data_IF_864918586139
#
_entry.id   IF_864918586139
#
_cell.length_a   1.000
_cell.length_b   1.000
_cell.length_c   1.000
_cell.angle_alpha   90.00
_cell.angle_beta   90.00
_cell.angle_gamma   90.00
#
_symmetry.space_group_name_H-M   'P 1'
#
loop_
_entity.id
_entity.type
_entity.pdbx_description
1 polymer ?
#
# COMPACT_ATOMS: atom_id res chain seq x y z
N UNK A 1 16.62 -4.00 -21.69
CA UNK A 1 15.55 -4.30 -21.39
C UNK A 1 14.21 -4.04 -22.76
N UNK A 2 14.57 -3.12 -23.25
CA UNK A 2 13.70 -2.71 -24.37
C UNK A 2 13.93 -3.25 -25.59
N UNK A 3 14.46 -4.24 -26.16
CA UNK A 3 14.22 -5.18 -26.85
C UNK A 3 13.19 -6.50 -26.90
N UNK A 4 12.30 -6.54 -25.43
CA UNK A 4 11.36 -7.37 -25.20
C UNK A 4 10.41 -6.59 -25.65
N UNK A 5 9.80 -6.71 -26.61
CA UNK A 5 8.76 -5.96 -27.35
C UNK A 5 7.33 -6.46 -26.81
N UNK A 6 7.32 -7.94 -26.54
CA UNK A 6 6.08 -8.92 -26.44
C UNK A 6 6.35 -9.43 -24.59
N UNK A 7 6.91 -8.38 -23.78
CA UNK A 7 6.68 -8.61 -22.62
C UNK A 7 5.56 -8.41 -21.73
N UNK A 8 5.04 -9.19 -20.84
CA UNK A 8 3.99 -8.90 -20.33
C UNK A 8 4.07 -8.51 -18.83
N UNK A 9 4.61 -9.55 -18.11
CA UNK A 9 5.04 -9.70 -16.71
C UNK A 9 6.27 -9.30 -16.47
N UNK A 10 6.89 -8.32 -15.80
CA UNK A 10 8.46 -8.40 -15.69
C UNK A 10 8.51 -8.04 -14.23
N UNK A 11 8.58 -9.30 -13.57
CA UNK A 11 8.93 -9.15 -11.86
C UNK A 11 10.47 -9.04 -11.48
N UNK A 12 11.12 -7.87 -11.11
CA UNK A 12 12.33 -8.19 -10.22
C UNK A 12 12.27 -7.18 -9.35
N UNK A 13 11.37 -7.89 -8.18
CA UNK A 13 11.39 -7.35 -6.91
C UNK A 13 12.22 -7.91 -6.08
N UNK A 14 12.46 -7.23 -4.82
CA UNK A 14 13.49 -8.00 -4.11
C UNK A 14 14.79 -7.55 -4.27
N UNK A 15 15.30 -6.89 -5.35
CA UNK A 15 16.83 -7.16 -6.02
C UNK A 15 17.74 -6.12 -5.49
N UNK A 16 19.05 -5.57 -5.81
CA UNK A 16 19.97 -4.96 -5.54
C UNK A 16 20.03 -3.38 -6.41
N UNK A 17 18.64 -3.47 -7.41
CA UNK A 17 18.70 -2.87 -8.71
C UNK A 17 18.98 -1.36 -8.18
N UNK A 18 19.70 -0.78 -9.19
CA UNK A 18 20.10 0.87 -9.16
C UNK A 18 19.95 1.90 -10.41
N UNK A 19 19.68 2.97 -9.88
CA UNK A 19 19.75 3.81 -11.19
C UNK A 19 18.48 4.45 -11.34
N UNK A 20 17.95 5.29 -12.42
CA UNK A 20 16.86 5.35 -13.19
C UNK A 20 16.16 4.07 -14.06
N UNK A 21 14.77 4.61 -13.59
CA UNK A 21 13.95 3.63 -14.51
C UNK A 21 14.50 3.91 -16.47
N UNK A 22 14.98 3.01 -17.04
CA UNK A 22 15.49 2.85 -18.37
C UNK A 22 14.41 3.39 -19.30
N UNK A 23 14.44 4.52 -19.91
CA UNK A 23 13.29 5.17 -20.94
C UNK A 23 13.32 4.04 -22.11
N UNK A 24 14.04 3.21 -22.46
CA UNK A 24 14.00 1.79 -23.41
C UNK A 24 12.78 0.83 -23.12
N UNK A 25 12.42 1.10 -21.58
CA UNK A 25 11.17 0.26 -21.40
C UNK A 25 9.90 0.98 -21.96
N UNK A 26 9.75 1.58 -22.34
CA UNK A 26 8.46 2.67 -23.43
C UNK A 26 8.59 1.76 -24.36
N UNK A 27 9.35 0.78 -25.18
CA UNK A 27 9.32 -0.33 -26.35
C UNK A 27 8.31 -1.49 -25.76
N UNK A 28 8.42 -1.70 -24.44
CA UNK A 28 7.29 -2.93 -24.25
C UNK A 28 6.45 -2.22 -24.09
N UNK A 29 5.25 -2.41 -25.27
CA UNK A 29 3.83 -1.75 -25.22
C UNK A 29 2.65 -2.84 -24.87
N UNK A 30 3.43 -4.21 -24.69
CA UNK A 30 2.80 -5.29 -24.26
C UNK A 30 2.11 -5.33 -22.30
N UNK A 31 3.23 -4.62 -22.28
CA UNK A 31 3.43 -4.45 -20.49
C UNK A 31 2.18 -4.29 -19.34
N UNK A 32 1.80 -5.54 -18.51
CA UNK A 32 0.53 -5.39 -17.95
C UNK A 32 0.90 -5.42 -16.75
N UNK A 33 2.04 -6.17 -15.76
CA UNK A 33 2.62 -6.57 -14.91
C UNK A 33 3.91 -5.86 -14.83
N UNK A 34 3.97 -4.77 -13.73
CA UNK A 34 5.46 -4.06 -13.47
C UNK A 34 5.39 -3.88 -11.96
N UNK A 35 6.77 -5.12 -11.69
CA UNK A 35 7.01 -5.15 -10.07
C UNK A 35 8.30 -4.80 -10.17
N UNK A 36 8.90 -3.56 -9.51
CA UNK A 36 10.09 -3.76 -9.23
C UNK A 36 10.37 -3.41 -7.55
N UNK A 37 9.50 -3.87 -6.82
CA UNK A 37 9.27 -3.17 -5.07
C UNK A 37 10.60 -3.79 -4.37
N UNK A 38 11.01 -3.19 -3.68
CA UNK A 38 12.03 -3.39 -3.08
C UNK A 38 13.29 -3.64 -3.95
N UNK A 39 13.81 -2.38 -4.06
CA UNK A 39 15.02 -2.34 -4.76
C UNK A 39 15.98 -0.61 -4.47
N UNK A 40 16.34 -0.46 -5.30
CA UNK A 40 17.65 0.74 -5.07
C UNK A 40 17.54 2.21 -6.28
N UNK A 41 16.43 1.96 -6.92
CA UNK A 41 15.97 2.30 -8.07
C UNK A 41 15.42 4.15 -7.28
N UNK A 42 16.24 4.87 -8.00
CA UNK A 42 15.80 6.45 -8.60
C UNK A 42 15.23 7.19 -9.22
N UNK A 43 15.48 8.66 -9.84
CA UNK A 43 14.74 9.34 -10.58
C UNK A 43 12.86 9.94 -10.59
N UNK A 44 12.74 9.89 -11.47
CA UNK A 44 11.15 10.21 -11.32
C UNK A 44 10.71 8.92 -11.84
N UNK A 45 8.97 9.20 -11.78
CA UNK A 45 8.43 8.01 -12.52
C UNK A 45 7.81 8.09 -14.09
N UNK A 46 8.61 7.76 -15.18
CA UNK A 46 8.45 8.01 -16.51
C UNK A 46 7.05 8.15 -17.06
N UNK A 47 6.85 9.28 -18.03
CA UNK A 47 5.27 9.26 -18.42
C UNK A 47 4.52 8.17 -19.21
N UNK A 48 5.91 7.06 -19.76
CA UNK A 48 5.45 6.06 -20.75
C UNK A 48 4.46 5.20 -19.88
N UNK A 49 4.93 5.06 -18.63
CA UNK A 49 4.03 3.94 -17.52
C UNK A 49 2.64 3.67 -18.00
N UNK A 50 2.22 2.80 -19.16
CA UNK A 50 0.68 2.37 -20.10
C UNK A 50 0.16 1.18 -18.90
N UNK A 51 0.49 1.02 -17.64
CA UNK A 51 0.59 -0.46 -16.89
C UNK A 51 -0.28 -0.69 -16.87
N UNK A 52 -1.38 -1.75 -16.22
CA UNK A 52 -2.37 -2.22 -15.47
C UNK A 52 -2.02 -2.68 -13.67
N UNK A 53 -0.70 -3.30 -13.82
CA UNK A 53 -0.08 -3.55 -12.13
C UNK A 53 1.00 -2.74 -12.11
N UNK A 54 1.08 -1.41 -11.67
CA UNK A 54 2.59 -0.83 -10.96
C UNK A 54 2.53 -1.08 -9.75
N UNK A 55 4.10 -1.22 -9.40
CA UNK A 55 4.71 -1.79 -8.07
C UNK A 55 5.98 -1.25 -8.13
N UNK A 56 6.01 -0.37 -7.38
CA UNK A 56 7.44 0.75 -7.62
C UNK A 56 8.26 0.86 -5.89
N UNK A 57 7.06 -0.14 -4.62
CA UNK A 57 7.30 0.42 -3.35
C UNK A 57 8.65 -0.39 -2.91
N UNK A 58 9.34 0.82 -1.82
CA UNK A 58 10.04 0.90 -1.33
C UNK A 58 11.18 1.11 -2.17
N UNK A 59 11.64 2.22 -2.42
CA UNK A 59 12.64 2.38 -3.64
C UNK A 59 13.04 3.72 -3.07
N UNK A 60 14.29 4.46 -4.30
CA UNK A 60 14.24 5.63 -3.71
C UNK A 60 13.78 6.71 -4.90
N UNK A 61 12.57 6.51 -5.41
CA UNK A 61 11.82 7.64 -6.74
C UNK A 61 11.58 8.81 -6.28
N UNK A 62 11.76 9.53 -6.84
CA UNK A 62 12.19 11.22 -6.91
C UNK A 62 10.70 12.00 -7.53
N UNK A 63 10.66 13.07 -7.16
CA UNK A 63 9.97 13.87 -8.36
C UNK A 63 8.28 13.37 -7.86
N UNK A 64 7.42 14.25 -9.15
CA UNK A 64 5.99 13.87 -9.23
C UNK A 64 5.67 13.01 -9.90
N UNK A 65 4.21 12.46 -9.39
CA UNK A 65 3.52 11.99 -10.08
C UNK A 65 2.49 12.80 -11.49
N UNK A 66 3.05 11.76 -12.37
CA UNK A 66 3.10 12.68 -13.59
C UNK A 66 1.60 13.00 -14.07
N UNK A 67 1.25 13.69 -14.25
CA UNK A 67 0.01 14.07 -14.97
C UNK A 67 -0.92 13.42 -15.95
N UNK A 68 -0.12 12.71 -16.72
CA UNK A 68 -0.42 12.07 -18.11
C UNK A 68 -0.97 10.61 -18.06
N UNK A 69 -1.65 10.35 -16.66
CA UNK A 69 -2.32 8.83 -16.21
C UNK A 69 -3.63 8.94 -17.50
N UNK A 70 -3.68 9.81 -18.25
CA UNK A 70 -4.66 9.67 -18.95
C UNK A 70 -4.36 8.74 -19.89
N UNK A 71 -3.01 8.16 -20.01
CA UNK A 71 -2.97 7.27 -21.12
C UNK A 71 -2.94 5.67 -21.06
N UNK A 72 -3.29 5.38 -19.46
CA UNK A 72 -3.49 4.32 -18.81
C UNK A 72 -4.77 3.86 -19.05
N UNK A 73 -5.12 3.45 -20.72
CA UNK A 73 -6.08 3.11 -20.98
C UNK A 73 -7.02 2.17 -20.59
N UNK A 74 -6.58 1.13 -20.27
CA UNK A 74 -6.54 0.02 -19.40
C UNK A 74 -6.90 0.32 -17.65
N UNK A 75 -6.41 1.57 -17.29
CA UNK A 75 -7.20 1.75 -16.03
C UNK A 75 -7.84 2.29 -15.74
N UNK A 76 -8.14 3.71 -16.77
CA UNK A 76 -9.50 4.50 -17.39
C UNK A 76 -10.55 3.33 -17.68
N UNK A 77 -10.60 1.95 -18.09
CA UNK A 77 -11.55 1.38 -18.12
C UNK A 77 -12.21 0.59 -17.12
N UNK A 78 -13.61 0.66 -16.84
CA UNK A 78 -13.87 -0.74 -15.51
C UNK A 78 -14.32 -2.00 -16.08
N UNK A 79 -14.00 -2.67 -15.24
CA UNK A 79 -13.55 -3.89 -15.52
C UNK A 79 -13.31 -4.67 -16.31
N UNK A 80 -12.27 -5.66 -16.59
CA UNK A 80 -11.81 -6.07 -17.36
C UNK A 80 -12.88 -7.40 -18.60
N UNK A 81 -12.03 -7.37 -19.63
CA UNK A 81 -12.65 -8.34 -20.47
C UNK A 81 -12.61 -9.69 -20.46
N UNK A 82 -11.09 -9.96 -19.96
CA UNK A 82 -10.87 -11.33 -18.88
C UNK A 82 -10.59 -11.80 -18.00
N UNK A 83 -10.51 -12.73 -16.98
CA UNK A 83 -10.27 -12.67 -15.40
C UNK A 83 -8.38 -13.20 -15.53
N UNK A 84 -8.38 -13.90 -16.59
CA UNK A 84 -6.80 -14.17 -16.44
C UNK A 84 -5.88 -13.03 -18.03
N UNK A 85 -4.62 -12.99 -17.53
CA UNK A 85 -3.71 -12.91 -18.70
C UNK A 85 -3.36 -14.18 -19.65
N UNK A 86 -4.01 -14.42 -20.82
CA UNK A 86 -3.59 -15.21 -21.09
C UNK A 86 -2.54 -15.03 -22.45
N UNK A 87 -1.77 -16.09 -22.50
CA UNK A 87 -0.95 -16.17 -23.74
C UNK A 87 -1.18 -17.17 -24.27
N UNK A 88 -1.51 -16.74 -26.50
CA UNK A 88 -1.44 -17.80 -27.45
C UNK A 88 -0.18 -17.65 -27.59
N UNK A 89 0.73 -18.83 -27.78
CA UNK A 89 2.12 -18.94 -28.82
C UNK A 89 1.73 -19.72 -30.11
N UNK A 90 1.70 -19.68 -30.85
CA UNK A 90 1.66 -20.28 -31.97
C UNK A 90 2.99 -20.59 -32.63
N UNK A 91 3.36 -22.02 -32.61
CA UNK A 91 4.97 -23.07 -32.95
C UNK A 91 5.22 -22.78 -33.81
N UNK A 92 4.12 -22.54 -35.08
CA UNK A 92 4.62 -22.83 -36.71
C UNK A 92 3.27 -22.36 -36.88
N UNK A 93 3.65 -21.54 -38.56
CA UNK A 93 2.24 -21.02 -39.38
C UNK A 93 1.55 -21.68 -40.09
N UNK A 94 2.09 -23.32 -40.47
CA UNK A 94 1.93 -24.53 -40.42
C UNK A 94 0.95 -25.59 -40.07
N UNK A 95 1.39 -25.46 -38.47
CA UNK A 95 0.50 -26.48 -37.69
C UNK A 95 0.10 -25.62 -36.70
N UNK A 96 -1.26 -25.91 -36.55
CA UNK A 96 -2.14 -25.25 -35.27
C UNK A 96 -1.95 -25.75 -34.09
N UNK A 97 -0.80 -25.65 -33.54
CA UNK A 97 -0.43 -26.61 -32.12
C UNK A 97 -0.27 -25.20 -31.47
N UNK A 98 -1.19 -24.69 -30.76
CA UNK A 98 -1.11 -23.05 -29.61
C UNK A 98 -0.82 -24.09 -28.15
N UNK A 99 -0.03 -23.35 -27.71
CA UNK A 99 -0.15 -23.06 -26.30
C UNK A 99 -0.49 -21.98 -25.09
N UNK A 100 -1.67 -22.15 -24.39
CA UNK A 100 -1.90 -20.95 -23.55
C UNK A 100 -1.25 -21.23 -22.52
N UNK A 101 -0.50 -20.12 -21.99
CA UNK A 101 -0.41 -20.25 -20.27
C UNK A 101 -1.09 -18.88 -19.67
N UNK A 102 -1.20 -18.82 -18.55
CA UNK A 102 -1.78 -17.88 -17.97
C UNK A 102 -0.52 -17.13 -17.15
N UNK A 103 -0.54 -15.85 -17.20
CA UNK A 103 0.81 -15.00 -16.54
C UNK A 103 0.15 -15.30 -14.78
N UNK A 104 1.19 -14.96 -14.12
CA UNK A 104 1.12 -15.15 -12.66
C UNK A 104 1.81 -13.96 -11.81
N UNK A 105 1.69 -12.86 -11.27
CA UNK A 105 2.20 -12.23 -10.50
C UNK A 105 2.19 -12.11 -8.69
N UNK A 106 2.50 -12.11 -7.73
CA UNK A 106 3.04 -11.09 -6.78
C UNK A 106 2.78 -10.30 -6.55
N UNK A 107 1.41 -9.57 -5.62
CA UNK A 107 1.09 -8.28 -5.19
C UNK A 107 0.97 -8.41 -3.76
N UNK A 108 1.23 -7.01 -3.12
CA UNK A 108 0.75 -7.02 -1.79
C UNK A 108 -0.05 -6.65 -1.69
N UNK A 109 -1.46 -6.96 -1.47
CA UNK A 109 -2.67 -6.70 -1.08
C UNK A 109 -3.03 -6.93 0.68
N UNK A 110 -3.57 -5.67 1.04
CA UNK A 110 -4.08 -5.34 2.62
C UNK A 110 -2.69 -6.11 3.42
N UNK A 111 -1.76 -5.60 3.22
CA UNK A 111 -0.29 -5.82 3.87
C UNK A 111 -0.05 -7.42 3.15
N UNK A 112 -0.53 -8.06 2.54
CA UNK A 112 -0.50 -9.48 2.39
C UNK A 112 0.19 -9.70 1.16
N UNK A 113 1.27 -10.39 0.67
CA UNK A 113 1.72 -10.94 -0.20
C UNK A 113 1.09 -12.22 -0.98
N UNK A 114 0.02 -11.92 -1.88
CA UNK A 114 -0.68 -12.89 -2.21
C UNK A 114 -0.09 -12.96 -3.67
N UNK A 115 0.04 -14.61 -4.38
CA UNK A 115 -0.42 -14.76 -5.75
C UNK A 115 -1.32 -14.99 -6.62
N UNK A 116 -1.45 -14.25 -7.54
CA UNK A 116 -2.90 -13.77 -8.61
C UNK A 116 -2.32 -14.70 -9.75
N UNK A 117 -2.97 -15.79 -10.09
CA UNK A 117 -2.96 -16.16 -11.56
C UNK A 117 -4.56 -16.42 -11.83
N UNK A 118 -5.32 -16.56 -11.55
CA UNK A 118 -6.88 -16.80 -11.81
C UNK A 118 -7.25 -15.68 -12.48
N UNK A 119 -7.43 -14.58 -11.43
CA UNK A 119 -7.62 -13.22 -11.18
C UNK A 119 -7.33 -12.15 -11.53
N UNK A 120 -5.81 -12.19 -12.16
CA UNK A 120 -4.65 -10.92 -12.50
C UNK A 120 -5.06 -10.35 -13.55
N UNK A 121 -6.34 -10.53 -14.37
CA UNK A 121 -6.68 -9.62 -15.29
C UNK A 121 -7.47 -8.73 -14.98
N UNK A 122 -8.33 -8.63 -13.59
CA UNK A 122 -9.33 -7.81 -12.90
C UNK A 122 -8.59 -7.17 -12.09
N UNK A 123 -6.69 -7.10 -11.78
CA UNK A 123 -6.63 -6.60 -10.65
C UNK A 123 -5.69 -5.14 -11.12
N UNK A 124 -6.34 -4.06 -10.87
CA UNK A 124 -6.02 -2.57 -11.26
C UNK A 124 -5.03 -2.13 -10.22
N UNK A 125 -3.98 -1.49 -10.19
CA UNK A 125 -2.99 -1.39 -9.22
C UNK A 125 -2.09 -0.34 -9.27
N UNK A 126 -1.56 0.59 -8.16
CA UNK A 126 -0.64 1.52 -8.27
C UNK A 126 0.09 1.68 -6.86
N UNK A 127 0.70 0.86 -6.61
CA UNK A 127 2.32 0.94 -5.24
C UNK A 127 3.16 1.45 -5.57
N UNK A 128 3.17 2.97 -4.70
CA UNK A 128 3.85 4.10 -4.90
C UNK A 128 5.01 3.73 -4.08
N UNK A 129 4.41 2.98 -2.22
CA UNK A 129 4.72 3.88 -1.31
C UNK A 129 6.17 3.36 -1.10
N UNK A 130 6.63 4.17 0.31
CA UNK A 130 8.19 4.51 0.56
C UNK A 130 9.20 4.77 -0.57
N UNK A 131 8.85 5.48 -0.68
CA UNK A 131 9.68 6.64 -1.55
C UNK A 131 10.00 8.21 -1.26
N UNK A 132 10.27 8.91 -2.08
CA UNK A 132 10.53 10.42 -1.80
C UNK A 132 10.02 11.23 -2.85
N UNK A 133 8.72 10.70 -3.42
CA UNK A 133 7.62 11.36 -4.03
C UNK A 133 7.48 12.86 -3.40
N UNK A 134 7.20 13.47 -4.39
CA UNK A 134 7.09 15.24 -3.80
C UNK A 134 6.11 15.97 -4.80
N UNK A 135 5.09 16.64 -4.02
CA UNK A 135 3.87 17.47 -5.46
C UNK A 135 2.55 16.93 -4.58
N UNK A 136 1.78 17.27 -5.67
CA UNK A 136 -0.05 16.91 -5.35
C UNK A 136 0.01 15.83 -6.05
N UNK A 137 -1.19 15.24 -5.79
CA UNK A 137 -1.17 14.09 -6.33
C UNK A 137 -2.29 14.20 -7.73
N UNK A 138 -2.23 14.38 -8.41
CA UNK A 138 -2.75 14.73 -9.84
C UNK A 138 -3.91 14.25 -9.97
N UNK A 139 -5.02 15.67 -10.61
CA UNK A 139 -6.50 15.09 -10.69
C UNK A 139 -6.73 14.46 -11.31
N UNK A 140 -6.08 14.08 -12.36
CA UNK A 140 -6.39 12.67 -13.79
C UNK A 140 -5.85 11.66 -12.94
N UNK A 141 -5.57 11.27 -11.53
CA UNK A 141 -5.85 9.68 -10.80
C UNK A 141 -7.28 9.61 -10.86
N UNK A 142 -8.21 10.56 -11.15
CA UNK A 142 -9.50 10.57 -10.79
C UNK A 142 -10.33 9.76 -12.00
N UNK A 143 -9.39 9.55 -13.20
CA UNK A 143 -9.63 9.71 -14.49
C UNK A 143 -9.51 7.76 -14.53
N UNK A 144 -9.03 7.17 -13.71
CA UNK A 144 -8.60 5.78 -13.82
C UNK A 144 -9.80 4.92 -12.71
N UNK A 145 -10.95 4.85 -13.37
CA UNK A 145 -12.32 4.58 -12.32
C UNK A 145 -12.13 3.04 -12.28
N UNK A 146 -11.23 2.54 -12.95
CA UNK A 146 -10.74 0.77 -12.92
C UNK A 146 -9.90 0.83 -11.61
N UNK A 147 -9.74 1.71 -11.28
CA UNK A 147 -8.10 1.44 -10.10
C UNK A 147 -8.97 0.52 -8.90
N UNK A 148 -8.47 -0.54 -8.83
CA UNK A 148 -8.87 -1.04 -7.27
C UNK A 148 -7.87 -0.93 -5.99
N UNK A 149 -6.14 -0.56 -6.03
CA UNK A 149 -5.78 0.10 -5.24
C UNK A 149 -4.71 0.85 -5.62
N UNK A 150 -4.62 1.50 -4.75
CA UNK A 150 -3.59 2.70 -4.49
C UNK A 150 -3.31 3.35 -3.60
N UNK A 151 -1.50 2.96 -3.59
CA UNK A 151 -0.80 2.74 -1.98
C UNK A 151 0.22 3.63 -2.31
N UNK A 152 -0.15 5.37 -1.82
CA UNK A 152 0.97 6.15 -1.66
C UNK A 152 1.30 6.64 -0.37
N UNK A 153 1.91 5.60 0.60
CA UNK A 153 2.40 5.97 1.67
C UNK A 153 3.38 6.20 1.87
N UNK A 154 3.94 7.16 2.84
CA UNK A 154 5.44 7.36 3.44
C UNK A 154 6.38 7.52 1.94
N UNK A 155 5.81 8.79 1.38
CA UNK A 155 5.94 9.63 0.70
C UNK A 155 6.62 11.17 1.21
N UNK A 156 6.48 12.19 0.33
CA UNK A 156 6.13 13.75 0.97
C UNK A 156 5.72 14.43 0.36
N UNK A 157 4.63 13.85 -0.33
CA UNK A 157 3.20 14.46 -1.13
C UNK A 157 2.78 15.31 -0.03
N UNK A 158 2.14 16.46 -1.28
CA UNK A 158 1.58 17.75 -0.75
C UNK A 158 -0.38 17.85 -1.27
N UNK A 159 -0.65 19.27 -1.25
CA UNK A 159 -1.67 19.45 -1.77
C UNK A 159 -2.98 18.85 -0.92
N UNK A 160 -4.11 18.76 -1.32
CA UNK A 160 -5.24 18.19 -1.15
C UNK A 160 -5.57 17.13 -1.63
N UNK A 161 -6.58 16.54 -0.60
CA UNK A 161 -7.39 15.08 -1.89
C UNK A 161 -8.65 15.58 -2.79
N UNK A 162 -8.13 15.14 -4.01
CA UNK A 162 -8.52 15.40 -4.82
C UNK A 162 -10.43 15.10 -5.16
N UNK A 163 -11.06 16.47 -4.68
CA UNK A 163 -12.61 16.36 -4.58
C UNK A 163 -13.53 15.28 -5.53
N UNK A 164 -12.82 15.10 -6.77
CA UNK A 164 -13.65 13.96 -7.72
C UNK A 164 -12.94 12.57 -7.49
N UNK A 165 -12.54 12.15 -6.40
CA UNK A 165 -12.07 11.16 -5.49
C UNK A 165 -13.19 9.93 -6.41
N UNK A 166 -13.99 10.45 -5.28
CA UNK A 166 -15.80 9.50 -5.94
C UNK A 166 -15.91 8.92 -6.45
N UNK A 167 -14.98 8.91 -7.52
CA UNK A 167 -15.59 8.61 -9.66
C UNK A 167 -14.74 7.17 -9.37
N UNK A 168 -13.68 7.09 -8.29
CA UNK A 168 -13.41 5.75 -8.41
C UNK A 168 -14.09 4.79 -7.71
N UNK A 169 -15.20 4.35 -8.18
CA UNK A 169 -15.97 3.26 -7.63
C UNK A 169 -15.22 1.78 -7.37
N UNK A 170 -14.44 1.65 -8.46
CA UNK A 170 -13.36 0.46 -7.85
C UNK A 170 -12.89 0.52 -6.94
N UNK A 171 -12.22 1.15 -6.51
CA UNK A 171 -11.12 1.47 -5.13
C UNK A 171 -11.33 0.42 -4.25
N UNK A 172 -11.06 -0.79 -3.42
CA UNK A 172 -11.21 -1.24 -2.73
C UNK A 172 -9.95 -1.16 -1.62
N UNK A 173 -8.92 -0.33 -1.89
CA UNK A 173 -7.73 0.08 -0.80
C UNK A 173 -7.20 1.28 -1.46
N UNK A 174 -7.13 1.80 -0.31
CA UNK A 174 -6.39 3.40 -0.22
C UNK A 174 -5.57 3.59 0.66
N UNK A 175 -4.41 4.16 0.68
CA UNK A 175 -3.32 3.77 1.65
C UNK A 175 -2.81 5.47 1.18
N UNK A 176 -3.04 6.78 1.66
CA UNK A 176 -2.24 8.29 1.64
C UNK A 176 -1.58 8.69 2.94
N UNK A 177 -1.41 7.41 3.87
CA UNK A 177 -0.60 7.89 5.43
C UNK A 177 0.70 7.96 4.97
N UNK A 178 1.58 8.70 6.21
CA UNK A 178 2.63 9.60 6.56
C UNK A 178 3.02 10.13 5.15
N UNK A 179 2.38 11.20 4.88
CA UNK A 179 2.54 12.57 3.89
C UNK A 179 2.74 13.74 4.44
N UNK A 180 2.78 14.63 3.69
CA UNK A 180 2.19 16.42 3.84
C UNK A 180 1.27 16.39 3.30
N UNK A 181 0.41 15.79 2.49
CA UNK A 181 -1.55 15.87 1.93
C UNK A 181 -2.21 17.07 3.94
N UNK A 182 -2.89 17.99 3.21
CA UNK A 182 -3.37 18.88 4.15
C UNK A 182 -5.13 19.42 3.45
N UNK A 183 -5.79 19.97 4.22
CA UNK A 183 -6.81 19.98 3.89
C UNK A 183 -8.17 18.84 4.55
N UNK A 184 -9.25 19.03 3.74
CA UNK A 184 -10.12 17.96 4.18
C UNK A 184 -10.44 16.97 3.63
N UNK A 185 -11.02 15.57 4.70
CA UNK A 185 -10.85 14.62 3.37
C UNK A 185 -12.13 14.91 2.87
N UNK A 186 -12.09 14.52 1.27
CA UNK A 186 -13.76 14.58 1.00
C UNK A 186 -14.72 13.81 1.26
N UNK A 187 -15.79 14.23 1.84
CA UNK A 187 -16.91 13.19 2.19
C UNK A 187 -17.43 12.03 1.20
N UNK A 188 -17.41 12.07 0.01
CA UNK A 188 -17.61 11.28 -1.10
C UNK A 188 -16.76 9.78 -0.59
N UNK A 189 -15.50 9.97 0.00
CA UNK A 189 -14.52 9.03 0.65
C UNK A 189 -15.33 8.10 2.04
N UNK A 190 -16.06 8.66 2.31
CA UNK A 190 -16.51 8.44 3.75
C UNK A 190 -18.51 8.21 4.02
N UNK A 191 -19.20 8.99 3.06
CA UNK A 191 -20.61 8.02 2.79
C UNK A 191 -20.36 7.43 1.08
N UNK A 192 -21.24 6.56 1.75
CA UNK A 192 -22.59 5.88 2.52
C UNK A 192 -22.65 5.06 2.75
N UNK A 193 -22.92 4.81 3.55
CA UNK A 193 -23.80 4.56 5.44
C UNK A 193 -24.64 3.09 4.45
N UNK A 194 -25.26 3.01 3.51
CA UNK A 194 -25.88 2.06 3.05
C UNK A 194 -25.43 1.29 2.11
N UNK A 195 -24.10 1.18 1.28
CA UNK A 195 -23.94 0.36 0.29
C UNK A 195 -22.48 -0.60 0.57
N UNK A 196 -22.49 -1.52 1.82
CA UNK A 196 -21.25 -2.21 1.70
C UNK A 196 -20.23 -1.28 2.53
N UNK A 197 -19.41 -2.28 3.81
CA UNK A 197 -18.09 -1.52 4.07
C UNK A 197 -17.06 -1.65 3.42
N UNK A 198 -16.08 -1.31 2.10
CA UNK A 198 -14.83 -1.08 1.56
C UNK A 198 -14.15 -0.61 2.73
N UNK A 199 -13.91 -1.53 3.98
CA UNK A 199 -13.36 -2.10 5.09
C UNK A 199 -12.07 -1.19 5.69
N UNK A 200 -11.36 -1.10 4.06
CA UNK A 200 -10.08 -0.15 4.80
C UNK A 200 -10.29 1.54 4.39
N UNK A 201 -11.23 2.13 3.61
CA UNK A 201 -10.60 3.03 3.54
C UNK A 201 -11.51 4.24 4.67
N UNK A 202 -12.38 3.54 5.35
CA UNK A 202 -12.95 3.82 6.89
C UNK A 202 -11.45 3.89 8.28
N UNK A 203 -10.35 3.17 7.68
CA UNK A 203 -9.68 2.94 8.56
C UNK A 203 -9.17 4.12 8.84
N UNK A 204 -9.10 4.78 9.77
CA UNK A 204 -8.06 6.45 10.17
C UNK A 204 -6.32 6.11 10.05
N UNK A 205 -6.08 4.73 10.08
CA UNK A 205 -4.38 4.45 9.76
C UNK A 205 -4.01 5.25 8.33
N UNK A 206 -5.18 4.58 6.98
CA UNK A 206 -4.81 4.99 5.82
C UNK A 206 -3.96 6.38 5.60
N UNK A 207 -4.99 7.22 6.75
CA UNK A 207 -4.26 8.82 6.73
C UNK A 207 -3.65 9.63 7.39
N UNK A 208 -3.29 8.59 8.30
CA UNK A 208 -2.73 9.05 9.60
C UNK A 208 -1.46 9.28 9.04
N UNK A 209 -0.77 10.27 9.70
CA UNK A 209 0.49 10.99 10.14
C UNK A 209 1.02 11.96 8.64
N UNK A 210 -0.43 12.40 8.26
CA UNK A 210 -0.56 13.82 7.51
C UNK A 210 -1.39 15.08 8.44
N UNK A 211 -0.27 15.86 9.27
CA UNK A 211 -0.67 16.40 10.36
C UNK A 211 -1.56 17.75 10.14
N UNK A 212 -1.80 18.37 8.83
CA UNK A 212 -2.88 19.18 8.42
C UNK A 212 -3.76 18.35 7.64
N UNK A 213 -3.77 17.48 7.92
CA UNK A 213 -5.52 16.70 7.05
C UNK A 213 -6.15 16.51 8.22
N UNK A 214 -7.31 16.93 7.84
CA UNK A 214 -8.59 16.96 8.92
C UNK A 214 -9.66 16.27 7.75
N UNK A 215 -11.29 16.00 8.94
CA UNK A 215 -12.00 15.12 8.26
C UNK A 215 -12.35 13.91 8.78
N UNK A 216 -13.46 13.20 8.84
CA UNK A 216 -13.71 11.92 8.86
C UNK A 216 -12.57 11.25 7.74
N UNK A 217 -12.27 9.77 8.57
CA UNK A 217 -12.53 9.35 9.78
C UNK A 217 -11.40 9.92 10.99
N UNK A 218 -10.42 10.87 10.75
CA UNK A 218 -9.44 11.60 11.49
C UNK A 218 -9.80 12.16 12.84
N UNK A 219 -10.18 13.65 12.56
CA UNK A 219 -11.08 14.19 13.00
C UNK A 219 -11.46 15.62 12.49
N UNK A 220 -13.21 15.63 13.17
CA UNK A 220 -13.22 17.05 12.15
C UNK A 220 -12.54 18.17 12.35
N UNK A 221 -12.25 18.99 11.58
CA UNK A 221 -11.75 20.13 11.15
C UNK A 221 -12.68 21.61 11.62
N UNK A 222 -11.15 22.05 12.73
CA UNK A 222 -11.55 23.00 13.39
C UNK A 222 -12.04 23.71 12.72
N UNK A 223 -13.21 25.17 12.63
CA UNK A 223 -12.55 26.05 12.00
C UNK A 223 -12.36 27.29 12.47
N UNK A 224 -11.05 28.00 12.59
CA UNK A 224 -10.40 29.29 12.62
C UNK A 224 -9.53 28.95 14.18
N UNK A 225 -8.71 29.09 13.91
CA UNK A 225 -7.31 29.63 14.86
C UNK A 225 -7.79 31.08 15.25
N UNK A 226 -8.57 31.24 16.08
CA UNK A 226 -8.43 32.91 16.62
C UNK A 226 -7.17 32.54 17.94
N UNK A 227 -6.28 33.52 18.08
CA UNK A 227 -5.87 33.27 19.04
C UNK A 227 -6.33 34.45 19.97
N UNK A 228 -6.61 34.57 21.05
CA UNK A 228 -5.60 35.84 21.98
C UNK A 228 -4.26 34.89 23.04
N UNK A 229 -3.30 35.11 23.02
CA UNK A 229 -2.58 36.04 24.13
C UNK A 229 -3.22 35.34 26.07
N UNK A 230 -2.08 34.91 26.71
CA UNK A 230 -1.81 35.05 27.92
C UNK A 230 -2.75 34.67 29.38
N UNK A 231 -2.23 34.07 29.88
CA UNK A 231 -2.49 33.46 31.58
C UNK A 231 -2.75 34.53 32.23
N UNK A 232 -3.21 34.33 33.43
CA UNK A 232 -2.56 34.52 35.02
C UNK A 232 -2.99 33.44 35.73
N UNK A 233 -1.88 32.34 35.94
CA UNK A 233 -2.04 32.39 37.84
C UNK A 233 -2.84 31.85 38.56
N UNK A 234 -3.25 30.78 39.50
CA UNK A 234 -3.43 30.25 40.88
C UNK A 234 -4.72 30.72 41.00
N UNK A 235 -5.88 29.27 41.69
CA UNK A 235 -6.57 28.75 42.18
C UNK A 235 -6.85 27.23 42.87
N UNK A 236 -5.93 27.09 44.16
CA UNK A 236 -5.88 25.44 44.64
C UNK A 236 -7.61 24.75 44.56
N UNK A 237 -7.25 23.91 44.43
CA UNK A 237 -8.90 23.40 45.46
C UNK A 237 -8.50 22.07 44.94
N UNK A 238 -7.88 21.05 45.84
CA UNK A 238 -7.53 19.48 46.55
C UNK A 238 -9.45 19.01 46.52
N UNK A 239 -8.97 18.25 45.85
CA UNK A 239 -10.02 16.99 46.37
C UNK A 239 -9.89 15.68 45.46
N UNK A 240 -9.37 14.85 46.58
CA UNK A 240 -8.85 13.42 46.24
C UNK A 240 -9.93 12.49 45.11
N UNK A 241 -9.10 11.60 44.64
CA UNK A 241 -9.70 10.38 44.77
C UNK A 241 -8.28 9.67 44.36
N UNK A 242 -7.76 9.03 45.00
CA UNK A 242 -6.80 7.83 44.91
C UNK A 242 -6.99 6.32 44.29
N UNK A 243 -7.11 6.28 43.02
CA UNK A 243 -7.19 4.64 42.41
C UNK A 243 -4.98 4.57 41.50
N UNK A 244 -4.52 3.99 42.33
CA UNK A 244 -3.71 3.32 41.24
C UNK A 244 -2.22 3.95 41.20
N UNK A 245 -1.16 4.25 42.01
CA UNK A 245 0.39 4.25 41.84
C UNK A 245 0.95 3.57 40.55
N UNK A 246 1.26 3.83 39.46
CA UNK A 246 1.86 3.64 38.98
C UNK A 246 3.39 4.88 38.65
N UNK A 247 4.41 4.32 39.66
CA UNK A 247 5.29 4.90 40.30
C UNK A 247 6.04 5.15 39.07
N UNK A 248 7.02 6.81 38.75
CA UNK A 248 7.39 6.85 37.94
C UNK A 248 9.49 5.77 37.36
N UNK A 249 8.96 4.95 38.82
CA UNK A 249 9.84 4.06 38.50
C UNK A 249 9.32 2.94 38.19
N UNK A 250 8.18 2.46 37.89
CA UNK A 250 7.35 1.87 36.74
C UNK A 250 7.92 1.99 35.01
N UNK A 251 7.70 2.78 34.52
CA UNK A 251 8.09 3.41 33.48
C UNK A 251 9.34 3.41 32.97
N UNK A 252 10.38 3.80 33.94
CA UNK A 252 11.92 3.55 33.81
C UNK A 252 12.00 2.01 33.65
N UNK A 253 11.48 1.12 35.05
CA UNK A 253 11.89 -0.65 34.49
C UNK A 253 11.30 -0.77 33.54
N UNK A 254 9.64 -0.20 32.67
CA UNK A 254 9.24 -0.86 32.01
C UNK A 254 9.97 -0.75 30.82
N UNK A 255 10.69 0.71 30.30
CA UNK A 255 11.53 1.44 29.14
C UNK A 255 13.10 -0.05 29.42
N UNK A 256 13.92 0.08 30.32
CA UNK A 256 14.70 -1.08 30.60
C UNK A 256 14.15 -2.07 30.21
N UNK A 257 13.33 -2.80 30.97
CA UNK A 257 12.89 -3.98 30.36
C UNK A 257 12.65 -4.01 28.98
N UNK A 258 12.10 -3.19 28.21
CA UNK A 258 11.79 -3.13 26.74
C UNK A 258 12.94 -3.18 25.86
N UNK A 259 14.02 -2.02 26.44
CA UNK A 259 14.94 -1.83 25.22
C UNK A 259 16.67 -3.49 25.71
N UNK A 260 16.59 -4.27 27.15
CA UNK A 260 17.07 -4.98 26.98
C UNK A 260 16.46 -6.30 26.30
N UNK A 261 15.38 -6.61 26.32
CA UNK A 261 14.62 -7.92 26.04
C UNK A 261 14.48 -7.51 24.65
N UNK A 262 13.83 -6.28 24.02
CA UNK A 262 14.06 -6.22 22.49
C UNK A 262 15.06 -6.00 21.98
N UNK A 263 16.56 -5.10 22.30
CA UNK A 263 17.59 -5.30 21.66
C UNK A 263 18.52 -6.48 21.96
N UNK A 264 18.04 -7.36 23.10
CA UNK A 264 18.84 -8.63 23.50
C UNK A 264 18.40 -9.90 22.02
N UNK A 265 17.28 -9.63 22.25
CA UNK A 265 16.61 -10.62 21.14
C UNK A 265 17.02 -10.06 19.57
N UNK A 266 16.56 -8.93 18.98
CA UNK A 266 16.73 -8.34 18.15
C UNK A 266 18.53 -8.21 17.73
N UNK A 267 18.97 -7.65 18.23
CA UNK A 267 20.58 -7.52 18.36
C UNK A 267 20.92 -8.96 18.20
N UNK A 268 20.44 -9.61 18.61
CA UNK A 268 21.50 -11.02 18.56
C UNK A 268 21.00 -11.65 16.87
N UNK A 269 20.19 -11.14 16.25
CA UNK A 269 19.25 -12.23 15.33
C UNK A 269 19.69 -10.89 14.25
N UNK A 270 20.64 -9.57 14.39
CA UNK A 270 21.04 -9.15 13.62
C UNK A 270 22.45 -9.87 13.29
N UNK A 271 23.54 -9.90 14.26
CA UNK A 271 24.81 -10.01 14.10
C UNK A 271 25.10 -11.79 13.54
N UNK A 272 24.03 -12.77 13.91
CA UNK A 272 24.30 -14.14 13.67
C UNK A 272 23.31 -14.51 12.22
N UNK A 273 24.16 -14.77 11.44
CA UNK A 273 23.33 -15.53 10.02
C UNK A 273 22.50 -17.04 10.81
N UNK A 274 22.91 -17.45 11.37
CA UNK A 274 22.10 -18.78 11.56
C UNK A 274 21.23 -18.73 12.80
N UNK A 275 21.13 -17.11 13.52
CA UNK A 275 20.03 -17.45 14.19
C UNK A 275 18.85 -17.41 13.71
N UNK A 276 19.31 -16.20 12.65
CA UNK A 276 18.25 -15.09 11.88
C UNK A 276 17.42 -16.36 10.55
N UNK A 277 18.19 -17.87 10.82
CA UNK A 277 17.12 -18.64 9.56
C UNK A 277 16.35 -19.35 10.77
N UNK A 278 16.62 -19.89 12.36
CA UNK A 278 16.01 -20.70 13.04
C UNK A 278 15.26 -20.09 13.30
N UNK A 279 15.03 -18.30 13.83
CA UNK A 279 13.82 -17.64 13.85
C UNK A 279 12.80 -17.48 13.36
N UNK A 280 13.26 -17.25 12.01
CA UNK A 280 11.93 -17.53 11.08
C UNK A 280 11.34 -18.77 10.65
N UNK A 281 12.35 -20.06 10.97
CA UNK A 281 11.96 -21.11 10.69
C UNK A 281 11.23 -21.34 12.01
N UNK A 282 11.15 -21.08 13.38
CA UNK A 282 10.36 -20.70 14.10
C UNK A 282 9.07 -20.42 14.43
N UNK A 283 8.90 -18.77 13.84
CA UNK A 283 7.81 -17.74 13.29
C UNK A 283 6.97 -18.27 11.98
N UNK A 284 7.93 -19.50 11.18
CA UNK A 284 6.71 -19.94 10.39
C UNK A 284 6.04 -21.15 11.25
N UNK A 285 6.57 -22.11 11.97
CA UNK A 285 5.77 -23.08 12.66
C UNK A 285 5.13 -22.69 13.42
N UNK A 286 5.09 -21.55 13.93
CA UNK A 286 4.20 -21.02 14.80
C UNK A 286 2.71 -20.80 14.17
N UNK A 287 3.35 -20.10 13.11
CA UNK A 287 1.85 -19.38 12.04
C UNK A 287 1.34 -20.75 11.42
N UNK A 288 2.15 -21.45 11.26
CA UNK A 288 1.83 -22.97 10.84
C UNK A 288 0.39 -23.52 11.80
N UNK A 289 0.90 -23.86 13.01
CA UNK A 289 0.34 -24.26 14.33
C UNK A 289 -1.21 -22.97 14.51
N UNK A 290 -0.93 -22.00 14.60
CA UNK A 290 -1.91 -20.94 14.70
C UNK A 290 -3.14 -21.33 13.63
N UNK A 291 -3.02 -21.43 12.32
CA UNK A 291 -3.54 -21.63 11.14
C UNK A 291 -4.28 -23.07 11.07
N UNK A 292 -3.45 -24.26 11.45
CA UNK A 292 -3.97 -25.37 11.98
C UNK A 292 -5.20 -25.37 12.96
N UNK A 293 -4.50 -24.48 14.10
CA UNK A 293 -5.77 -24.29 15.08
C UNK A 293 -7.06 -23.45 15.19
N UNK A 294 -6.93 -22.17 14.47
CA UNK A 294 -8.27 -21.82 13.60
C UNK A 294 -8.75 -22.57 12.74
N UNK A 295 -8.31 -23.65 11.98
CA UNK A 295 -8.95 -24.19 10.93
C UNK A 295 -9.77 -25.52 11.79
N UNK A 296 -8.99 -25.67 12.40
CA UNK A 296 -9.66 -27.00 13.81
C UNK A 296 -10.81 -26.37 14.47
N UNK A 297 -10.55 -25.23 14.67
CA UNK A 297 -11.31 -24.21 15.44
C UNK A 297 -12.58 -23.89 14.71
N UNK A 298 -12.84 -23.60 13.48
CA UNK A 298 -14.03 -23.47 12.33
C UNK A 298 -14.66 -24.86 12.57
N UNK A 299 -14.36 -25.88 12.11
CA UNK A 299 -14.58 -27.07 11.65
C UNK A 299 -15.47 -27.49 13.03
N UNK A 300 -15.49 -27.36 14.13
CA UNK A 300 -16.22 -27.62 15.35
C UNK A 300 -17.24 -26.86 15.17
N UNK A 301 -17.77 -25.87 14.71
CA UNK A 301 -18.45 -24.65 14.69
C UNK A 301 -19.71 -24.66 14.14
N UNK A 302 -19.55 -25.64 12.77
CA UNK A 302 -20.82 -25.75 11.81
C UNK A 302 -21.81 -27.12 12.25
N UNK A 303 -22.43 -26.83 12.97
CA UNK A 303 -23.76 -27.75 13.05
C UNK A 303 -23.67 -28.65 11.84
N UNK A 304 -23.98 -29.77 11.46
CA UNK A 304 -24.03 -30.48 10.77
C UNK A 304 -25.74 -30.59 10.18
N UNK A 305 -26.23 -29.80 8.93
CA UNK A 305 -27.16 -29.75 8.43
C UNK A 305 -27.05 -30.52 6.66
#
# INVERSE_FOLDING_TARGET
MGSLFSIRTLNLNNNGFVGELPSSLNNCSSLVVFDVADNNLSGPIPEWLGIQILDLSMNNISGSIPKCLNNLTNLALRGSSSLTITHTIYVNSTSLTSYSYDDEASLIWKGMMSKYKSILGLVKSIHLSSNRLTGEIPCEITDLVGLVSLNLSRNNLTGQITPNIEKLQSLDLLDLSNNQIHGTIPTSLTGISGLGPQLQIYEPSVFAGNPLLCGIPLQTCSSEETTPEEQPVVGNQDEDNNDGFITPGFYVSLGLGFAVGFWGVCGSLIFNRSWRYTYSKLLNGLNYWLNVGVTLFRQRRMPDD
#
